data_IF_088575240757
#
_entry.id   IF_088575240757
#
_cell.length_a   1.000
_cell.length_b   1.000
_cell.length_c   1.000
_cell.angle_alpha   90.00
_cell.angle_beta   90.00
_cell.angle_gamma   90.00
#
_symmetry.space_group_name_H-M   'P 1'
#
loop_
_entity.id
_entity.type
_entity.pdbx_description
1 polymer ?
#
# COMPACT_ATOMS: atom_id res chain seq x y z
N UNK A 1 30.01 23.70 41.13
CA UNK A 1 28.52 23.83 40.99
C UNK A 1 27.83 24.84 39.86
N UNK A 2 28.34 25.85 39.51
CA UNK A 2 28.58 26.44 38.28
C UNK A 2 28.64 25.69 36.98
N UNK A 3 29.28 24.69 36.67
CA UNK A 3 29.29 24.17 35.20
C UNK A 3 28.11 23.39 34.79
N UNK A 4 27.79 22.46 36.22
CA UNK A 4 26.39 21.45 35.70
C UNK A 4 25.08 22.84 35.32
N UNK A 5 24.76 23.70 35.87
CA UNK A 5 23.66 24.59 35.36
C UNK A 5 23.95 24.72 33.77
N UNK A 6 25.40 25.42 33.30
CA UNK A 6 24.96 25.62 31.69
C UNK A 6 25.02 24.15 31.41
N UNK A 7 25.10 23.36 31.41
CA UNK A 7 24.79 21.78 30.46
C UNK A 7 23.73 21.84 30.94
N UNK A 8 22.86 21.66 31.80
CA UNK A 8 21.51 21.91 32.07
C UNK A 8 20.74 22.55 31.42
N UNK A 9 21.02 23.79 31.38
CA UNK A 9 20.19 25.04 30.56
C UNK A 9 20.39 24.85 28.80
N UNK A 10 22.42 24.07 28.28
CA UNK A 10 22.05 23.83 27.07
C UNK A 10 21.21 22.92 26.82
N UNK A 11 21.35 21.95 27.47
CA UNK A 11 20.32 20.53 27.69
C UNK A 11 18.91 20.85 27.06
N UNK A 12 18.43 21.65 28.18
CA UNK A 12 17.19 22.39 27.97
C UNK A 12 16.68 23.59 26.65
N UNK A 13 17.70 24.10 26.67
CA UNK A 13 17.32 24.40 25.22
C UNK A 13 17.35 23.52 23.84
N UNK A 14 18.63 23.02 23.79
CA UNK A 14 18.00 21.78 22.72
C UNK A 14 17.28 20.71 22.67
N UNK A 15 16.45 20.40 24.02
CA UNK A 15 15.33 19.79 24.08
C UNK A 15 13.54 20.58 23.62
N UNK A 16 13.93 22.15 23.94
CA UNK A 16 12.99 23.07 23.77
C UNK A 16 12.95 23.33 22.02
N UNK A 17 14.10 23.21 21.54
CA UNK A 17 14.00 23.47 20.21
C UNK A 17 13.56 21.76 19.24
N UNK A 18 14.42 21.29 19.68
CA UNK A 18 13.62 19.04 19.57
C UNK A 18 11.88 19.31 19.27
N UNK A 19 11.64 19.93 20.43
CA UNK A 19 9.73 19.54 20.65
C UNK A 19 8.98 20.79 19.52
N UNK A 20 10.01 21.81 19.30
CA UNK A 20 9.59 22.85 18.47
C UNK A 20 9.39 22.36 17.12
N UNK A 21 10.20 21.62 16.45
CA UNK A 21 10.86 20.88 15.52
C UNK A 21 9.53 19.65 14.99
N UNK A 22 9.08 19.35 16.60
CA UNK A 22 8.20 17.96 15.79
C UNK A 22 7.02 18.75 15.85
N UNK A 23 6.50 19.94 15.82
CA UNK A 23 4.98 20.46 15.93
C UNK A 23 5.09 21.14 14.15
N UNK A 24 6.19 21.59 14.07
CA UNK A 24 6.18 22.52 12.63
C UNK A 24 6.80 22.11 11.71
N UNK A 25 7.95 20.21 11.49
CA UNK A 25 7.78 19.89 11.01
C UNK A 25 7.48 18.54 11.19
N UNK A 26 5.88 18.22 11.05
CA UNK A 26 5.64 16.97 11.48
C UNK A 26 6.43 16.16 10.37
N UNK A 27 7.24 14.92 10.58
CA UNK A 27 7.54 14.05 9.71
C UNK A 27 6.45 13.11 9.84
N UNK A 28 5.47 13.74 8.87
CA UNK A 28 4.59 13.27 7.97
C UNK A 28 5.55 12.82 6.89
N UNK A 29 6.07 11.56 6.90
CA UNK A 29 5.51 10.83 5.68
C UNK A 29 4.43 10.85 5.20
N UNK A 30 4.34 11.83 4.48
CA UNK A 30 3.69 12.13 3.39
C UNK A 30 4.02 11.16 1.88
N UNK A 31 3.91 9.92 2.65
CA UNK A 31 4.22 8.71 1.90
C UNK A 31 3.95 9.09 0.54
N UNK A 32 4.28 9.35 -0.79
CA UNK A 32 3.36 9.74 -2.39
C UNK A 32 3.39 8.29 -2.64
N UNK A 33 3.11 7.11 -1.37
CA UNK A 33 2.93 6.09 -2.25
C UNK A 33 1.50 5.51 -2.02
N UNK A 34 0.87 5.19 -3.00
CA UNK A 34 -0.41 4.83 -3.43
C UNK A 34 -0.26 3.00 -2.53
N UNK A 35 -0.89 3.20 -1.41
CA UNK A 35 -1.04 2.00 -0.89
C UNK A 35 -1.84 1.00 -1.01
N UNK A 36 -1.42 0.34 -1.38
CA UNK A 36 -2.19 -1.57 -1.44
C UNK A 36 -2.39 -1.91 0.18
N UNK A 37 -3.22 -1.65 0.77
CA UNK A 37 -3.88 -1.44 2.08
C UNK A 37 -4.76 -2.54 2.68
N UNK A 38 -5.42 -3.43 1.97
CA UNK A 38 -5.92 -5.10 2.77
C UNK A 38 -5.94 -5.98 1.78
N UNK A 39 -5.52 -7.13 1.53
CA UNK A 39 -5.92 -7.77 1.02
C UNK A 39 -6.28 -8.98 1.98
N UNK A 40 -7.13 -9.36 1.84
CA UNK A 40 -8.25 -10.63 2.33
C UNK A 40 -8.70 -11.38 1.94
N UNK A 41 -8.03 -12.76 2.01
CA UNK A 41 -8.41 -14.42 1.43
C UNK A 41 -9.62 -14.22 2.31
N UNK A 42 -11.07 -14.32 1.74
CA UNK A 42 -12.22 -15.07 2.61
C UNK A 42 -12.57 -16.22 1.58
N UNK A 43 -12.72 -17.49 2.85
CA UNK A 43 -13.18 -18.53 2.13
C UNK A 43 -14.23 -18.95 2.95
N UNK A 44 -15.14 -18.92 1.77
CA UNK A 44 -16.77 -19.18 1.49
C UNK A 44 -17.07 -20.63 1.09
N UNK A 45 -16.87 -21.50 1.11
CA UNK A 45 -17.54 -22.96 0.73
C UNK A 45 -16.33 -23.32 -0.33
N UNK A 46 -16.49 -23.31 -1.44
CA UNK A 46 -15.94 -23.50 -2.44
C UNK A 46 -15.18 -22.17 -3.56
N UNK A 47 -15.33 -21.10 -2.84
CA UNK A 47 -14.39 -19.77 -3.64
C UNK A 47 -14.06 -19.49 -2.29
N UNK A 48 -12.47 -19.06 -3.20
CA UNK A 48 -11.96 -18.17 -2.18
C UNK A 48 -11.80 -16.90 -2.94
N UNK A 49 -12.09 -15.80 -1.95
CA UNK A 49 -12.01 -14.26 -2.62
C UNK A 49 -11.18 -13.60 -1.94
N UNK A 50 -10.33 -12.65 -3.10
CA UNK A 50 -9.56 -12.29 -2.80
C UNK A 50 -9.62 -10.39 -2.90
N UNK A 51 -9.75 -9.70 -2.16
CA UNK A 51 -9.83 -8.67 -2.12
C UNK A 51 -9.00 -7.64 -1.51
N UNK A 52 -8.78 -6.42 -2.09
CA UNK A 52 -7.99 -5.24 -1.77
C UNK A 52 -8.41 -4.10 -2.18
N UNK A 53 -7.80 -3.06 -1.96
CA UNK A 53 -7.94 -1.80 -1.82
C UNK A 53 -7.09 -1.16 -2.51
N UNK A 54 -7.29 -0.12 -3.66
CA UNK A 54 -6.08 0.72 -3.88
C UNK A 54 -6.63 2.74 -3.33
N UNK A 55 -5.60 2.93 -2.76
CA UNK A 55 -5.97 4.42 -2.47
C UNK A 55 -5.02 5.72 -2.84
N UNK A 56 -5.36 5.93 -4.08
CA UNK A 56 -4.47 7.30 -4.67
C UNK A 56 -4.35 8.41 -3.43
N UNK A 57 -3.25 8.28 -3.40
CA UNK A 57 -2.72 9.76 -2.32
C UNK A 57 -2.36 10.95 -3.54
N UNK A 58 -2.25 10.61 -4.93
CA UNK A 58 -1.67 11.57 -5.47
C UNK A 58 -2.91 12.70 -5.46
N UNK A 59 -2.42 14.02 -6.22
CA UNK A 59 -3.29 14.91 -6.25
C UNK A 59 -3.96 15.40 -7.58
N UNK A 60 -4.45 14.45 -8.24
CA UNK A 60 -4.49 14.30 -9.78
C UNK A 60 -4.93 12.64 -10.09
N UNK A 61 -5.76 13.07 -10.54
CA UNK A 61 -6.49 11.21 -11.11
C UNK A 61 -5.46 10.42 -11.70
N UNK A 62 -5.42 9.24 -11.42
CA UNK A 62 -4.21 8.04 -11.77
C UNK A 62 -4.93 6.90 -11.97
N UNK A 63 -4.17 6.17 -13.62
CA UNK A 63 -4.61 5.04 -14.36
C UNK A 63 -3.81 4.01 -13.14
N UNK A 64 -4.45 2.90 -12.78
CA UNK A 64 -3.76 1.74 -12.21
C UNK A 64 -3.94 0.84 -13.53
N UNK A 65 -2.85 -0.30 -13.07
CA UNK A 65 -2.99 -1.31 -13.90
C UNK A 65 -2.95 -2.60 -13.35
N UNK A 66 -4.08 -3.47 -13.45
CA UNK A 66 -4.11 -4.90 -12.01
C UNK A 66 -3.99 -5.96 -12.84
N UNK A 67 -3.15 -6.54 -12.70
CA UNK A 67 -2.95 -7.90 -13.61
C UNK A 67 -2.98 -8.85 -12.80
N UNK A 68 -3.54 -10.18 -12.98
CA UNK A 68 -4.00 -11.38 -12.31
C UNK A 68 -3.58 -12.34 -13.16
N UNK A 69 -2.47 -13.46 -12.36
CA UNK A 69 -2.02 -14.36 -13.08
C UNK A 69 -2.68 -15.71 -12.30
N UNK A 70 -3.16 -16.37 -13.21
CA UNK A 70 -4.14 -17.48 -12.39
C UNK A 70 -3.57 -19.08 -13.46
N UNK A 71 -2.61 -19.67 -13.27
CA UNK A 71 -2.63 -20.99 -13.89
C UNK A 71 -2.01 -20.69 -15.28
N UNK A 72 -0.79 -19.64 -15.16
CA UNK A 72 0.00 -19.28 -16.11
C UNK A 72 -1.49 -18.15 -17.24
N UNK A 73 -2.90 -17.63 -17.05
CA UNK A 73 -3.38 -16.83 -17.65
C UNK A 73 -3.44 -15.57 -16.91
N UNK A 74 -3.56 -14.50 -17.81
CA UNK A 74 -3.08 -13.46 -17.40
C UNK A 74 -4.26 -12.99 -17.26
N UNK A 75 -4.69 -11.92 -17.17
CA UNK A 75 -6.01 -11.24 -16.75
C UNK A 75 -5.43 -9.44 -16.65
N UNK A 76 -6.30 -8.66 -16.92
CA UNK A 76 -5.61 -7.30 -16.89
C UNK A 76 -6.35 -6.73 -16.86
N UNK A 77 -6.68 -5.37 -16.24
CA UNK A 77 -7.58 -4.81 -15.52
C UNK A 77 -7.13 -3.16 -15.36
N UNK A 78 -7.40 -1.78 -15.94
CA UNK A 78 -7.24 -0.81 -16.25
C UNK A 78 -8.44 0.05 -15.69
N UNK A 79 -7.69 0.92 -13.92
CA UNK A 79 -8.72 1.69 -13.39
C UNK A 79 -8.14 2.94 -13.52
N UNK A 80 -9.27 4.10 -13.63
CA UNK A 80 -9.10 5.40 -13.17
C UNK A 80 -9.38 5.67 -12.01
N UNK A 81 -8.45 6.14 -11.25
CA UNK A 81 -9.17 6.40 -9.38
C UNK A 81 -8.77 7.90 -9.54
N UNK A 82 -9.93 8.64 -9.30
CA UNK A 82 -9.90 10.03 -8.76
C UNK A 82 -9.09 10.21 -7.90
N UNK A 83 -8.44 11.55 -7.59
CA UNK A 83 -7.57 12.17 -6.64
C UNK A 83 -8.16 11.55 -5.24
N UNK A 84 -7.51 11.58 -4.46
CA UNK A 84 -7.83 10.80 -3.09
C UNK A 84 -9.21 10.10 -2.94
N UNK A 85 -9.25 9.23 -4.47
CA UNK A 85 -10.16 8.26 -4.22
C UNK A 85 -9.59 6.68 -3.68
N UNK A 86 -10.61 6.15 -3.68
CA UNK A 86 -10.35 4.69 -3.45
C UNK A 86 -11.29 3.51 -4.41
N UNK A 87 -10.17 2.52 -4.70
CA UNK A 87 -10.68 1.27 -5.61
C UNK A 87 -10.64 0.34 -4.63
N UNK A 88 -12.05 -0.61 -4.33
CA UNK A 88 -12.08 -1.79 -3.84
C UNK A 88 -11.92 -2.78 -4.84
N UNK A 89 -10.49 -3.89 -5.61
CA UNK A 89 -10.52 -5.23 -6.10
C UNK A 89 -11.36 -6.05 -5.54
N UNK A 90 -11.99 -7.04 -6.73
CA UNK A 90 -12.48 -8.20 -5.81
C UNK A 90 -12.97 -9.32 -6.88
N UNK A 91 -11.84 -10.44 -6.54
CA UNK A 91 -11.31 -11.36 -7.36
C UNK A 91 -11.90 -12.43 -6.72
N UNK A 92 -12.87 -12.89 -7.77
CA UNK A 92 -13.31 -14.66 -7.05
C UNK A 92 -12.74 -15.73 -8.31
N UNK A 93 -12.22 -16.53 -7.02
CA UNK A 93 -11.23 -18.15 -7.32
C UNK A 93 -11.87 -19.11 -7.01
N UNK A 94 -11.99 -20.44 -7.70
CA UNK A 94 -13.17 -21.59 -7.68
C UNK A 94 -11.46 -22.19 -7.93
N UNK A 95 -11.46 -22.76 -6.50
CA UNK A 95 -10.24 -24.19 -6.41
C UNK A 95 -10.73 -25.19 -6.47
N UNK A 96 -11.42 -25.46 -7.07
CA UNK A 96 -11.79 -26.41 -8.18
C UNK A 96 -11.10 -26.65 -9.23
N UNK A 97 -11.21 -25.42 -10.06
CA UNK A 97 -10.79 -25.01 -11.49
C UNK A 97 -9.36 -24.62 -11.66
N UNK A 98 -8.45 -24.31 -10.57
CA UNK A 98 -7.02 -24.31 -10.51
C UNK A 98 -6.37 -25.83 -10.86
N UNK A 99 -5.40 -25.80 -11.60
CA UNK A 99 -4.42 -26.82 -12.04
C UNK A 99 -3.19 -26.88 -10.58
N UNK A 100 -2.55 -26.09 -10.55
CA UNK A 100 -1.14 -25.46 -9.94
C UNK A 100 -1.61 -24.96 -8.22
N UNK A 101 -2.86 -24.35 -8.63
CA UNK A 101 -3.33 -23.19 -7.90
C UNK A 101 -2.53 -22.16 -7.37
N UNK A 102 -1.45 -21.32 -7.98
CA UNK A 102 -0.25 -20.24 -8.47
C UNK A 102 -1.48 -18.77 -8.68
N UNK A 103 -1.76 -18.10 -7.90
CA UNK A 103 -2.56 -16.71 -7.96
C UNK A 103 -1.37 -15.97 -7.70
N UNK A 104 -1.44 -15.11 -8.97
CA UNK A 104 -0.34 -13.42 -9.20
C UNK A 104 -0.87 -12.42 -8.84
N UNK A 105 -0.89 -11.31 -8.47
CA UNK A 105 -1.34 -10.23 -8.54
C UNK A 105 -0.16 -9.06 -8.40
N UNK A 106 -0.35 -8.09 -10.03
CA UNK A 106 0.48 -7.53 -10.08
C UNK A 106 -0.27 -5.73 -10.12
N UNK A 107 0.37 -4.65 -9.15
CA UNK A 107 -0.47 -3.61 -8.94
C UNK A 107 0.43 -2.64 -9.59
N UNK A 108 0.14 -2.13 -11.08
CA UNK A 108 1.20 -0.68 -11.63
C UNK A 108 0.30 0.42 -10.84
N UNK A 109 0.90 1.42 -11.07
CA UNK A 109 0.66 3.09 -11.23
C UNK A 109 0.98 3.76 -12.69
N UNK A 110 0.52 4.54 -12.94
CA UNK A 110 0.79 4.92 -14.79
C UNK A 110 2.18 5.66 -14.04
N UNK A 111 2.81 5.50 -15.16
CA UNK A 111 4.17 6.54 -15.27
C UNK A 111 5.22 5.75 -14.04
N UNK A 112 4.91 4.52 -13.31
CA UNK A 112 6.34 3.91 -12.79
C UNK A 112 6.20 2.27 -13.60
N UNK A 113 7.32 2.01 -13.51
CA UNK A 113 8.07 0.99 -14.01
C UNK A 113 8.03 -0.29 -13.34
N UNK A 114 8.02 -0.26 -12.01
CA UNK A 114 8.01 -1.07 -11.29
C UNK A 114 6.34 -1.26 -10.43
N UNK A 115 6.24 -2.37 -10.23
CA UNK A 115 4.86 -2.54 -9.41
C UNK A 115 4.78 -1.82 -8.09
N UNK A 116 3.85 -1.44 -8.13
CA UNK A 116 3.41 -0.90 -5.98
C UNK A 116 3.37 -1.57 -5.49
N UNK A 117 2.80 -3.08 -5.82
CA UNK A 117 1.98 -4.34 -4.80
C UNK A 117 2.69 -5.45 -5.78
N UNK A 118 3.06 -6.60 -5.57
CA UNK A 118 3.02 -8.27 -5.97
C UNK A 118 2.92 -8.87 -4.93
N UNK A 119 1.89 -9.91 -5.20
CA UNK A 119 1.71 -10.86 -4.58
C UNK A 119 1.31 -12.40 -4.90
N UNK A 120 2.01 -13.08 -4.76
CA UNK A 120 1.93 -15.02 -4.89
C UNK A 120 0.86 -15.25 -3.86
N UNK A 121 -0.01 -16.62 -4.02
CA UNK A 121 -0.95 -17.17 -3.44
C UNK A 121 -0.81 -18.12 -3.79
N UNK A 122 0.06 -19.23 -2.76
CA UNK A 122 -0.41 -20.81 -3.23
C UNK A 122 -2.07 -21.34 -2.60
N UNK A 123 -2.79 -21.19 -3.60
CA UNK A 123 -4.42 -21.61 -2.95
C UNK A 123 -4.29 -23.39 -3.51
N UNK A 124 -3.94 -24.26 -3.49
CA UNK A 124 -3.86 -25.37 -3.60
C UNK A 124 -4.18 -26.41 -2.40
#
# INVERSE_FOLDING_TARGET
>A
MEKSKFVYIGSLVILTVLLVLVFYHPVATEGKYSEVQWVQLLEKGTERIIQFDIINHEQKDINYTIIVTVDEKKYTEDVLIRKGGKFTYIHHIYPERLTEGDVTFVVYKEGESLPIEEVTYCLK
#
